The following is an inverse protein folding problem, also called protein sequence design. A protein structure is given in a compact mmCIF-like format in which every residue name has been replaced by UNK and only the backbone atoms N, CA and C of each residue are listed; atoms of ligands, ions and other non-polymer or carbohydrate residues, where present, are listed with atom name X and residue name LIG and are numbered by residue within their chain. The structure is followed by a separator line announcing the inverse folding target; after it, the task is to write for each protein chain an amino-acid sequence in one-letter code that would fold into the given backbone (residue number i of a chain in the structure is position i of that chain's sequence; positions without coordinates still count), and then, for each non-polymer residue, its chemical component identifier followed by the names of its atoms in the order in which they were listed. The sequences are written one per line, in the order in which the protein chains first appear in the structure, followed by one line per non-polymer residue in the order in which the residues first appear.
data_IF_641015888311
#
_entry.id   IF_641015888311
#
_cell.length_a   1.000
_cell.length_b   1.000
_cell.length_c   1.000
_cell.angle_alpha   90.00
_cell.angle_beta   90.00
_cell.angle_gamma   90.00
#
_symmetry.space_group_name_H-M   'P 1'
#
loop_
_entity.id
_entity.type
_entity.pdbx_description
1 polymer ?
#
# COMPACT_ATOMS: atom_id res chain seq x y z
N UNK A 1 1.92 2.64 21.43
CA UNK A 1 2.00 1.49 20.55
C UNK A 1 3.57 1.14 20.51
N UNK A 2 3.52 -0.29 20.72
CA UNK A 2 4.37 -1.46 20.91
C UNK A 2 5.56 -1.77 20.31
N UNK A 3 5.56 -1.34 18.85
CA UNK A 3 6.29 -0.83 18.14
C UNK A 3 7.75 0.60 18.69
N UNK A 4 6.75 1.28 18.49
CA UNK A 4 8.12 2.93 18.48
C UNK A 4 8.17 2.42 20.22
N UNK A 5 7.45 1.77 20.92
CA UNK A 5 8.73 1.84 22.70
C UNK A 5 9.52 0.68 22.22
N UNK A 6 9.70 -0.76 21.34
CA UNK A 6 10.87 -1.43 20.97
C UNK A 6 11.39 -0.08 20.35
N UNK A 7 11.37 0.43 19.60
CA UNK A 7 12.53 0.78 19.07
C UNK A 7 13.20 2.19 19.69
N UNK A 8 12.38 2.70 20.73
CA UNK A 8 13.33 3.53 21.95
C UNK A 8 13.75 2.46 22.99
N UNK A 9 13.78 1.41 22.59
CA UNK A 9 14.50 0.12 23.87
C UNK A 9 15.46 -0.42 22.81
N UNK A 10 15.37 0.20 21.78
CA UNK A 10 16.97 -0.21 20.99
C UNK A 10 17.76 0.71 20.70
N UNK A 11 17.49 2.19 21.13
CA UNK A 11 18.25 3.22 21.39
C UNK A 11 17.91 4.34 20.65
N UNK A 12 16.79 4.18 19.59
CA UNK A 12 16.23 5.27 18.50
C UNK A 12 15.60 6.33 19.26
N UNK A 13 15.88 7.43 18.32
CA UNK A 13 15.38 8.74 19.47
C UNK A 13 13.90 8.87 18.57
N UNK A 14 12.91 9.13 18.94
CA UNK A 14 11.41 9.27 18.57
C UNK A 14 11.47 10.48 18.82
N UNK A 15 10.64 11.49 17.42
CA UNK A 15 10.22 13.36 17.32
C UNK A 15 8.44 12.52 17.37
N UNK A 16 8.25 13.26 18.31
CA UNK A 16 6.46 13.62 18.33
C UNK A 16 6.35 15.17 17.72
N UNK A 17 5.27 14.43 16.84
CA UNK A 17 4.90 16.09 16.10
C UNK A 17 2.89 15.46 16.38
N UNK A 18 2.79 16.97 16.17
CA UNK A 18 0.97 16.94 16.10
C UNK A 18 0.52 16.02 14.79
N UNK A 19 1.02 15.14 14.24
CA UNK A 19 0.96 13.94 13.72
C UNK A 19 0.02 12.62 14.42
N UNK A 20 0.68 13.00 15.88
CA UNK A 20 0.20 11.70 16.79
C UNK A 20 0.82 10.36 16.66
N UNK A 21 1.80 10.14 16.00
CA UNK A 21 2.62 9.27 15.02
C UNK A 21 4.08 9.93 15.36
N UNK A 22 4.90 8.90 16.41
CA UNK A 22 6.17 9.40 16.37
C UNK A 22 7.04 8.97 15.14
N UNK A 23 7.90 9.76 14.58
CA UNK A 23 9.42 9.48 13.61
C UNK A 23 10.60 8.90 14.85
N UNK A 24 11.17 8.27 13.94
CA UNK A 24 12.21 8.13 14.51
C UNK A 24 13.63 9.59 13.59
N UNK A 25 14.26 9.77 14.61
CA UNK A 25 15.26 11.08 14.11
C UNK A 25 16.51 10.58 12.89
N UNK A 26 16.99 9.56 13.68
CA UNK A 26 17.68 8.31 12.91
C UNK A 26 17.36 7.18 11.80
N UNK A 27 16.39 7.76 11.00
CA UNK A 27 15.76 6.55 10.46
C UNK A 27 17.19 5.47 9.34
N UNK A 28 17.84 5.87 8.64
CA UNK A 28 18.79 5.69 7.76
C UNK A 28 20.41 4.95 8.72
N UNK A 29 20.55 4.67 9.94
CA UNK A 29 21.20 3.99 10.31
C UNK A 29 21.22 2.90 10.35
N UNK A 30 22.62 2.07 11.12
CA UNK A 30 22.49 0.54 11.63
C UNK A 30 22.10 0.05 12.84
N UNK A 31 21.81 1.03 13.27
CA UNK A 31 20.78 1.20 14.77
C UNK A 31 18.82 0.78 14.44
N UNK A 32 18.90 1.50 13.10
CA UNK A 32 17.58 1.41 13.12
C UNK A 32 17.04 0.50 11.78
N UNK A 33 18.22 -0.41 11.49
CA UNK A 33 18.00 -1.58 10.50
C UNK A 33 17.74 -2.80 11.80
N UNK A 34 18.66 -2.63 12.95
CA UNK A 34 18.91 -3.72 13.96
C UNK A 34 17.49 -3.49 14.53
N UNK A 35 16.97 -2.57 14.99
CA UNK A 35 15.51 -2.10 15.70
C UNK A 35 14.71 -2.79 14.77
N UNK A 36 14.29 -1.95 13.65
CA UNK A 36 13.44 -2.65 12.62
C UNK A 36 13.30 -3.94 12.61
N UNK A 37 13.74 -4.99 12.19
CA UNK A 37 14.21 -6.66 12.30
C UNK A 37 13.99 -6.75 13.79
N UNK A 38 14.14 -6.18 14.88
CA UNK A 38 13.79 -6.87 15.88
C UNK A 38 12.55 -7.02 16.46
N UNK A 39 11.60 -5.55 16.26
CA UNK A 39 10.39 -4.81 16.45
C UNK A 39 9.45 -4.93 15.46
N UNK A 40 9.92 -5.68 13.83
CA UNK A 40 8.92 -6.44 12.93
C UNK A 40 7.33 -6.71 13.42
N UNK A 41 7.50 -7.89 14.76
CA UNK A 41 6.53 -8.42 14.87
C UNK A 41 5.62 -7.31 15.54
N UNK A 42 5.80 -6.41 16.42
CA UNK A 42 5.28 -5.32 17.17
C UNK A 42 4.63 -4.29 16.19
N UNK A 43 5.32 -4.27 15.19
CA UNK A 43 4.70 -3.38 14.13
C UNK A 43 2.98 -3.67 14.02
N UNK A 44 2.28 -2.32 13.82
CA UNK A 44 0.79 -2.11 13.78
C UNK A 44 0.84 -2.71 12.14
N UNK A 45 -0.12 -3.88 12.24
CA UNK A 45 -0.46 -4.29 10.96
C UNK A 45 -1.29 -2.96 10.19
N UNK A 46 -1.13 -2.65 8.94
CA UNK A 46 -1.82 -2.21 8.78
C UNK A 46 -3.35 -2.69 8.47
N UNK A 47 -4.53 -2.52 9.47
CA UNK A 47 -5.24 -3.27 9.52
C UNK A 47 -6.21 -2.31 7.97
N UNK A 48 -6.75 -3.60 7.25
CA UNK A 48 -7.34 -3.02 5.99
C UNK A 48 -8.38 -2.23 6.30
N UNK A 49 -7.72 -1.10 6.12
CA UNK A 49 -9.09 -0.13 6.01
C UNK A 49 -9.90 -0.79 5.26
N UNK A 50 -11.25 -0.92 5.42
CA UNK A 50 -12.53 -1.32 4.97
C UNK A 50 -12.96 0.25 4.05
N UNK A 51 -12.68 -0.38 2.69
CA UNK A 51 -13.03 0.83 1.96
C UNK A 51 -14.23 1.18 1.93
N UNK A 52 -14.94 2.33 1.70
CA UNK A 52 -16.26 2.72 1.70
C UNK A 52 -17.48 2.02 0.24
N UNK A 53 -18.07 1.54 0.37
CA UNK A 53 -18.56 0.82 -0.47
C UNK A 53 -18.67 1.39 -1.50
N UNK A 54 -19.15 2.56 -2.13
CA UNK A 54 -18.67 3.62 -3.21
C UNK A 54 -17.20 3.60 -3.85
N UNK A 55 -16.09 3.42 -2.93
CA UNK A 55 -14.72 3.32 -3.45
C UNK A 55 -14.57 1.79 -4.14
N UNK A 56 -15.49 0.56 -2.94
CA UNK A 56 -15.67 -0.92 -3.34
C UNK A 56 -16.07 -0.88 -5.02
N UNK A 57 -17.08 0.16 -5.27
CA UNK A 57 -17.93 0.06 -6.42
C UNK A 57 -17.09 1.00 -7.60
N UNK A 58 -16.79 1.48 -6.96
CA UNK A 58 -15.91 2.23 -8.27
C UNK A 58 -14.32 1.87 -8.52
N UNK A 59 -13.81 0.99 -7.77
CA UNK A 59 -13.09 -0.45 -7.55
C UNK A 59 -13.10 -1.08 -8.73
N UNK A 60 -14.36 -1.71 -8.74
CA UNK A 60 -14.78 -3.15 -9.29
C UNK A 60 -14.88 -2.58 -10.60
N UNK A 61 -15.41 -1.45 -10.70
CA UNK A 61 -15.83 -0.37 -12.55
C UNK A 61 -14.79 -0.55 -13.23
N UNK A 62 -13.97 0.15 -12.24
CA UNK A 62 -12.46 0.44 -12.78
C UNK A 62 -11.51 -0.77 -13.41
N UNK A 63 -11.82 -1.74 -12.98
CA UNK A 63 -10.95 -3.05 -13.08
C UNK A 63 -11.86 -3.66 -14.19
N UNK A 64 -13.12 -3.60 -14.20
CA UNK A 64 -14.01 -4.21 -15.76
C UNK A 64 -13.41 -3.41 -17.00
N UNK A 65 -13.21 -1.69 -16.44
CA UNK A 65 -13.45 -0.80 -17.67
C UNK A 65 -12.15 -1.25 -18.49
N UNK A 66 -10.90 -1.67 -17.33
CA UNK A 66 -8.98 -2.21 -17.96
C UNK A 66 -9.28 -3.51 -18.60
N UNK A 67 -10.05 -4.31 -18.06
CA UNK A 67 -10.30 -5.83 -18.74
C UNK A 67 -10.95 -5.49 -20.34
N UNK A 68 -11.83 -4.38 -20.39
CA UNK A 68 -12.41 -3.79 -21.52
C UNK A 68 -11.73 -3.12 -22.84
N UNK A 69 -10.25 -2.21 -22.14
CA UNK A 69 -9.64 -1.47 -22.26
C UNK A 69 -8.41 -2.95 -23.22
N UNK A 70 -8.76 -4.13 -22.85
CA UNK A 70 -7.75 -5.14 -23.66
C UNK A 70 -6.78 -5.86 -22.72
N UNK A 71 -6.80 -5.32 -21.06
CA UNK A 71 -5.96 -5.64 -20.07
C UNK A 71 -6.51 -6.43 -19.09
N UNK A 72 -6.87 -7.84 -19.87
CA UNK A 72 -8.02 -8.90 -19.60
C UNK A 72 -7.32 -9.67 -18.70
N UNK A 73 -5.98 -9.55 -18.15
CA UNK A 73 -5.28 -10.03 -16.88
C UNK A 73 -5.55 -9.54 -15.84
N UNK A 74 -5.95 -7.55 -15.61
CA UNK A 74 -6.19 -7.52 -14.80
C UNK A 74 -7.10 -7.55 -13.47
N UNK A 75 -6.68 -7.84 -12.36
CA UNK A 75 -7.61 -8.67 -11.18
C UNK A 75 -8.56 -7.51 -10.78
N UNK A 76 -9.47 -8.10 -10.17
CA UNK A 76 -10.87 -7.83 -9.43
C UNK A 76 -10.00 -7.28 -7.81
N UNK A 77 -10.60 -6.15 -7.49
CA UNK A 77 -10.11 -5.25 -6.32
C UNK A 77 -10.52 -6.32 -5.14
N UNK A 78 -9.85 -6.42 -3.66
CA UNK A 78 -10.42 -7.00 -2.40
C UNK A 78 -11.38 -6.65 -2.12
N UNK A 79 -12.75 -7.31 -1.84
CA UNK A 79 -13.79 -6.91 -1.53
C UNK A 79 -13.79 -6.37 -0.16
N UNK A 80 -12.70 -5.97 0.34
CA UNK A 80 -13.25 -5.28 1.82
C UNK A 80 -12.03 -4.44 1.59
N UNK A 81 -11.10 -4.18 1.47
CA UNK A 81 -10.41 -3.07 1.30
C UNK A 81 -10.13 -2.28 -0.52
N UNK A 82 -10.67 -2.87 -1.47
CA UNK A 82 -10.97 -2.06 -3.10
C UNK A 82 -9.77 -2.12 -3.14
N UNK A 83 -8.38 -3.01 -2.96
CA UNK A 83 -7.39 -2.69 -3.20
C UNK A 83 -7.05 -4.13 -4.45
N UNK A 84 -6.02 -3.82 -5.61
CA UNK A 84 -5.74 -4.87 -6.26
C UNK A 84 -4.69 -5.22 -5.98
N UNK A 85 -4.84 -7.16 -5.73
CA UNK A 85 -3.39 -7.54 -5.49
C UNK A 85 -2.64 -7.63 -6.25
N UNK A 86 -1.44 -6.92 -6.73
CA UNK A 86 -0.27 -6.82 -7.45
C UNK A 86 0.56 -7.99 -7.36
N UNK A 87 0.55 -9.29 -6.23
CA UNK A 87 1.29 -10.33 -6.13
C UNK A 87 0.31 -11.84 -6.63
N UNK A 88 -0.84 -11.31 -6.63
CA UNK A 88 -2.26 -12.35 -7.39
C UNK A 88 -2.43 -12.17 -8.58
N UNK A 89 -2.26 -10.99 -8.91
CA UNK A 89 -3.18 -10.20 -10.07
C UNK A 89 -2.12 -10.38 -11.16
N UNK A 90 -1.02 -10.29 -11.16
CA UNK A 90 -0.14 -10.07 -12.62
C UNK A 90 1.24 -10.49 -12.23
N UNK A 91 2.64 -10.82 -13.20
CA UNK A 91 3.54 -10.69 -13.29
C UNK A 91 4.17 -9.36 -13.05
N UNK A 92 5.42 -9.34 -12.38
CA UNK A 92 6.39 -8.09 -12.41
C UNK A 92 6.01 -7.31 -13.45
N UNK A 93 5.96 -8.07 -14.81
CA UNK A 93 6.52 -7.67 -16.23
C UNK A 93 5.48 -6.86 -16.89
N UNK A 94 4.32 -7.77 -16.23
CA UNK A 94 2.48 -7.43 -16.77
C UNK A 94 2.27 -5.88 -16.08
N UNK A 95 2.63 -5.68 -14.98
CA UNK A 95 2.49 -4.63 -13.99
C UNK A 95 3.45 -3.10 -14.27
N UNK A 96 4.82 -3.30 -15.06
CA UNK A 96 5.43 -3.00 -15.11
C UNK A 96 4.90 -2.25 -16.78
N UNK A 97 4.53 -2.94 -17.66
CA UNK A 97 4.15 -2.77 -18.98
C UNK A 97 2.09 -1.88 -19.19
N UNK A 98 2.09 -2.84 -18.28
CA UNK A 98 0.65 -1.77 -17.55
C UNK A 98 0.78 -0.26 -17.72
N UNK A 99 1.77 0.28 -17.41
CA UNK A 99 2.37 2.03 -16.80
C UNK A 99 2.89 2.34 -17.64
N UNK A 100 3.36 1.37 -18.65
CA UNK A 100 3.92 1.96 -19.82
C UNK A 100 3.31 2.61 -21.49
N UNK A 101 3.04 1.01 -21.38
CA UNK A 101 1.69 1.14 -22.70
C UNK A 101 0.22 1.30 -22.67
N UNK A 102 -0.30 1.41 -21.44
CA UNK A 102 -2.08 1.60 -21.25
C UNK A 102 -2.33 2.42 -20.06
N UNK A 103 -1.25 3.32 -20.07
CA UNK A 103 -1.72 4.28 -19.02
C UNK A 103 -2.80 5.18 -19.65
N UNK A 104 -2.91 5.24 -20.70
CA UNK A 104 -4.45 5.83 -21.34
C UNK A 104 -5.85 5.06 -20.84
N UNK A 105 -5.50 3.87 -20.59
CA UNK A 105 -6.64 3.39 -20.13
C UNK A 105 -6.75 3.37 -18.64
N UNK A 106 -5.54 3.43 -18.06
CA UNK A 106 -5.65 3.75 -16.52
C UNK A 106 -5.34 5.23 -16.23
N UNK A 107 -5.90 6.44 -16.54
CA UNK A 107 -6.23 7.88 -16.43
C UNK A 107 -8.06 7.26 -17.21
N UNK A 108 -8.63 6.71 -18.26
CA UNK A 108 -9.81 7.05 -18.88
C UNK A 108 -10.59 5.92 -17.56
N UNK A 109 -9.75 4.88 -17.36
CA UNK A 109 -10.69 3.76 -16.16
C UNK A 109 -10.87 4.25 -14.85
N UNK A 110 -10.09 4.97 -14.45
CA UNK A 110 -9.65 5.69 -13.06
C UNK A 110 -9.60 6.89 -13.06
N UNK A 111 -10.07 7.49 -13.20
CA UNK A 111 -10.34 8.85 -13.37
C UNK A 111 -10.17 9.83 -11.50
N UNK A 112 -9.32 10.65 -11.57
CA UNK A 112 -9.39 10.83 -10.16
C UNK A 112 -10.42 12.21 -10.22
N UNK A 113 -11.48 12.20 -8.81
CA UNK A 113 -12.56 12.58 -8.93
C UNK A 113 -12.24 14.48 -8.42
#
# INVERSE_FOLDING_TARGET
MPFYRCMEEHGLTLAYRDSGIPRVVEENGPRFAAAQEACLPLRPSRSPVQAAARDLTAARAASECMRAEGIGWYPDPDPVTGEVDQAAGGTPEQWSALKKDHMDAMVKCMPRP
#
